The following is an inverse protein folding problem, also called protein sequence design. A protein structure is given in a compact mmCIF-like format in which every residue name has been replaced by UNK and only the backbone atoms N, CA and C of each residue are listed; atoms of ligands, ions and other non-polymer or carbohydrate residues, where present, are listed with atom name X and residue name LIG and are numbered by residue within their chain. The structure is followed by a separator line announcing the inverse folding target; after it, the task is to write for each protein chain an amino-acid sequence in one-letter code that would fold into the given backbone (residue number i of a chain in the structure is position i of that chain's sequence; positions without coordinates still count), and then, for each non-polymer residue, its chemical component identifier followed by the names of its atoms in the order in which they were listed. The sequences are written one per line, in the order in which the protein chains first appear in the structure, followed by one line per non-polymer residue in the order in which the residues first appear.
data_IF_629433337002
#
_entry.id   IF_629433337002
#
_cell.length_a   1.000
_cell.length_b   1.000
_cell.length_c   1.000
_cell.angle_alpha   90.00
_cell.angle_beta   90.00
_cell.angle_gamma   90.00
#
_symmetry.space_group_name_H-M   'P 1'
#
loop_
_entity.id
_entity.type
_entity.pdbx_description
1 polymer ?
#
# COMPACT_ATOMS: atom_id res chain seq x y z
N UNK A 1 2.05 -2.91 -18.83
CA UNK A 1 2.34 -4.14 -19.72
C UNK A 1 3.75 -4.19 -20.83
N UNK A 2 4.30 -3.04 -20.90
CA UNK A 2 5.59 -2.84 -21.12
C UNK A 2 6.52 -3.44 -20.19
N UNK A 3 6.53 -2.98 -18.83
CA UNK A 3 6.97 -3.79 -17.83
C UNK A 3 6.88 -5.31 -17.54
N UNK A 4 5.89 -6.01 -18.17
CA UNK A 4 5.22 -7.18 -18.14
C UNK A 4 6.28 -8.11 -18.94
N UNK A 5 6.18 -7.52 -20.16
CA UNK A 5 7.08 -7.85 -21.20
C UNK A 5 8.66 -8.13 -21.17
N UNK A 6 8.96 -6.57 -20.22
CA UNK A 6 10.29 -6.68 -20.12
C UNK A 6 11.04 -7.73 -18.85
N UNK A 7 9.80 -8.61 -18.40
CA UNK A 7 10.42 -9.19 -17.14
C UNK A 7 10.65 -10.76 -18.06
N UNK A 8 10.24 -10.84 -19.29
CA UNK A 8 10.38 -11.88 -20.56
C UNK A 8 11.41 -11.66 -20.61
N UNK A 9 11.94 -11.27 -21.43
CA UNK A 9 12.93 -10.82 -21.93
C UNK A 9 14.46 -10.55 -20.80
N UNK A 10 14.19 -10.16 -19.74
CA UNK A 10 15.27 -10.10 -18.67
C UNK A 10 14.52 -10.53 -17.41
N UNK A 11 15.03 -11.64 -17.35
CA UNK A 11 14.44 -12.76 -15.94
C UNK A 11 14.58 -12.42 -14.95
N UNK A 12 16.17 -11.57 -14.71
CA UNK A 12 16.51 -10.53 -13.48
C UNK A 12 15.52 -9.54 -13.24
N UNK A 13 14.37 -8.99 -13.83
CA UNK A 13 13.39 -8.01 -13.51
C UNK A 13 11.97 -8.64 -12.79
N UNK A 14 12.16 -10.07 -13.12
CA UNK A 14 11.50 -10.77 -12.08
C UNK A 14 10.99 -10.52 -10.95
N UNK A 15 9.68 -10.04 -10.39
CA UNK A 15 10.00 -10.49 -8.69
C UNK A 15 11.05 -11.68 -8.08
N UNK A 16 11.30 -12.77 -8.61
CA UNK A 16 11.92 -13.58 -8.15
C UNK A 16 13.36 -13.85 -8.44
N UNK A 17 13.47 -13.06 -9.97
CA UNK A 17 15.33 -12.40 -9.88
C UNK A 17 15.78 -11.29 -9.03
N UNK A 18 14.60 -10.55 -8.78
CA UNK A 18 14.83 -9.13 -8.04
C UNK A 18 15.27 -9.77 -6.14
N UNK A 19 14.24 -10.96 -5.84
CA UNK A 19 15.02 -11.61 -4.94
C UNK A 19 15.98 -12.14 -4.62
N UNK A 20 16.80 -12.85 -5.68
CA UNK A 20 17.96 -13.35 -5.89
C UNK A 20 18.95 -12.66 -5.48
N UNK A 21 19.28 -11.34 -6.02
CA UNK A 21 19.89 -10.61 -5.76
C UNK A 21 19.77 -9.69 -3.77
N UNK A 22 18.97 -10.29 -3.21
CA UNK A 22 19.06 -9.92 -1.60
C UNK A 22 19.14 -11.39 -0.93
N UNK A 23 19.87 -12.16 -1.72
CA UNK A 23 20.29 -13.58 -0.80
C UNK A 23 21.87 -13.51 -0.38
N UNK A 24 21.72 -13.47 1.13
CA UNK A 24 22.83 -13.29 1.61
C UNK A 24 23.15 -14.93 2.83
N UNK A 25 23.96 -15.58 2.02
CA UNK A 25 24.85 -16.94 2.55
C UNK A 25 23.33 -17.97 2.30
N UNK A 26 22.86 -17.66 1.36
CA UNK A 26 21.32 -18.58 0.73
C UNK A 26 20.09 -18.21 1.26
N UNK A 27 20.03 -17.18 2.47
CA UNK A 27 19.31 -16.97 2.85
C UNK A 27 18.43 -15.40 2.67
N UNK A 28 17.22 -15.26 2.64
CA UNK A 28 16.82 -13.81 2.59
C UNK A 28 16.49 -13.06 3.76
N UNK A 29 16.39 -13.92 4.58
CA UNK A 29 16.08 -13.58 6.15
C UNK A 29 16.66 -12.02 6.47
N UNK A 30 17.89 -11.59 6.20
CA UNK A 30 18.42 -10.36 6.32
C UNK A 30 17.74 -8.98 5.60
N UNK A 31 17.00 -9.86 4.29
CA UNK A 31 16.34 -8.61 3.05
C UNK A 31 14.89 -8.62 3.99
N UNK A 32 14.57 -9.93 4.40
CA UNK A 32 13.05 -9.95 4.78
C UNK A 32 12.83 -9.14 5.74
N UNK A 33 13.79 -9.41 7.11
CA UNK A 33 13.45 -8.63 8.72
C UNK A 33 13.23 -6.88 8.21
N UNK A 34 14.29 -6.74 7.33
CA UNK A 34 14.42 -5.48 6.79
C UNK A 34 13.10 -4.64 6.01
N UNK A 35 12.64 -5.57 4.85
CA UNK A 35 11.24 -4.97 4.37
C UNK A 35 9.88 -5.02 5.21
N UNK A 36 10.33 -5.90 6.65
CA UNK A 36 9.08 -6.45 7.32
C UNK A 36 8.60 -5.29 8.24
N UNK A 37 9.57 -4.49 9.01
CA UNK A 37 9.89 -3.54 9.60
C UNK A 37 9.63 -2.34 9.31
N UNK A 38 10.01 -2.07 7.77
CA UNK A 38 9.58 -0.73 6.99
C UNK A 38 8.01 -0.84 6.92
N UNK A 39 7.40 -2.18 6.37
CA UNK A 39 6.16 -1.93 6.20
C UNK A 39 5.37 -1.63 7.63
N UNK A 40 5.87 -2.39 8.40
CA UNK A 40 5.14 -2.72 9.93
C UNK A 40 5.63 -0.78 10.70
N UNK A 41 6.30 -0.15 10.40
CA UNK A 41 6.44 1.83 10.36
C UNK A 41 5.70 2.19 9.76
N UNK A 42 5.31 1.75 8.33
CA UNK A 42 4.62 2.35 7.29
C UNK A 42 3.27 1.84 7.82
N UNK A 43 2.74 0.50 7.76
CA UNK A 43 1.38 0.98 8.86
C UNK A 43 1.24 1.64 9.75
N UNK A 44 2.13 1.42 11.28
CA UNK A 44 2.02 2.23 12.01
C UNK A 44 1.37 3.84 12.03
N UNK A 45 2.84 3.90 11.13
CA UNK A 45 2.41 5.72 10.65
C UNK A 45 0.63 5.84 9.87
N UNK A 46 0.20 4.76 9.08
CA UNK A 46 -0.50 5.03 8.15
C UNK A 46 -2.15 4.78 9.18
N UNK A 47 -1.88 4.13 10.10
CA UNK A 47 -3.13 3.92 11.70
C UNK A 47 -3.05 5.14 12.35
N UNK A 48 -3.55 6.32 11.33
CA UNK A 48 -4.83 7.04 12.31
C UNK A 48 -5.47 6.02 12.69
N UNK A 49 -6.06 5.79 13.95
CA UNK A 49 -7.27 4.99 14.30
C UNK A 49 -8.39 5.79 13.90
N UNK A 50 -9.17 5.22 13.14
CA UNK A 50 -10.72 5.84 12.82
C UNK A 50 -11.39 5.56 13.86
N UNK A 51 -11.74 6.75 14.51
CA UNK A 51 -12.51 6.83 15.96
C UNK A 51 -13.66 6.21 15.28
N UNK A 52 -13.87 6.75 14.21
CA UNK A 52 -15.76 6.27 13.60
C UNK A 52 -16.07 7.77 14.20
N UNK A 53 -17.61 7.80 14.28
CA UNK A 53 -18.00 8.88 14.81
C UNK A 53 -18.76 9.14 16.12
N UNK A 54 -17.12 8.46 16.85
CA UNK A 54 -17.38 8.46 18.54
C UNK A 54 -17.42 10.07 19.29
N UNK A 55 -16.84 10.73 18.37
CA UNK A 55 -16.88 12.94 18.99
C UNK A 55 -18.33 13.06 18.13
N UNK A 56 -19.03 12.90 17.81
CA UNK A 56 -19.43 13.64 16.91
C UNK A 56 -21.39 13.93 17.48
N UNK A 57 -21.57 15.26 18.07
CA UNK A 57 -22.63 15.76 18.70
C UNK A 57 -23.44 15.75 17.26
N UNK A 58 -23.05 16.08 16.41
CA UNK A 58 -24.08 16.20 14.91
C UNK A 58 -24.32 14.87 13.94
N UNK A 59 -24.74 14.42 13.32
CA UNK A 59 -24.87 13.63 12.02
C UNK A 59 -24.36 14.34 10.92
N UNK A 60 -22.93 14.05 10.34
CA UNK A 60 -21.70 14.35 9.12
C UNK A 60 -23.27 14.22 7.79
N UNK A 61 -22.76 15.38 6.79
CA UNK A 61 -23.09 15.15 5.80
C UNK A 61 -22.68 14.35 4.77
N UNK A 62 -23.02 13.93 3.87
CA UNK A 62 -22.16 12.74 3.14
C UNK A 62 -21.50 13.30 2.24
N UNK A 63 -21.16 14.68 1.82
CA UNK A 63 -20.06 15.40 1.49
C UNK A 63 -18.60 14.79 2.51
N UNK A 64 -19.14 15.35 4.08
CA UNK A 64 -17.81 15.35 5.14
C UNK A 64 -17.74 14.18 5.83
N UNK A 65 -18.92 12.84 5.58
CA UNK A 65 -18.36 11.21 5.62
C UNK A 65 -17.63 11.03 4.40
N UNK A 66 -17.34 11.23 3.17
CA UNK A 66 -16.67 10.80 2.04
C UNK A 66 -15.10 11.79 2.61
N UNK A 67 -15.09 12.45 2.76
CA UNK A 67 -13.77 13.41 3.35
C UNK A 67 -13.46 12.63 4.66
N UNK A 68 -13.73 12.27 5.64
CA UNK A 68 -13.18 11.47 6.74
C UNK A 68 -13.14 10.23 6.63
N UNK A 69 -13.33 9.60 5.49
CA UNK A 69 -13.39 8.26 5.34
C UNK A 69 -12.12 7.93 4.42
N UNK A 70 -12.22 9.10 3.16
CA UNK A 70 -11.11 8.85 2.47
C UNK A 70 -10.07 9.73 2.32
N UNK A 71 -10.38 11.09 3.03
CA UNK A 71 -9.42 11.89 2.86
C UNK A 71 -9.40 12.70 1.72
N UNK A 72 -10.05 12.91 0.69
CA UNK A 72 -10.64 13.41 -0.46
C UNK A 72 -9.75 12.46 -1.55
N UNK A 73 -8.85 11.36 -0.95
CA UNK A 73 -8.59 10.59 -2.35
C UNK A 73 -8.83 9.45 -3.13
N UNK A 74 -10.70 9.46 -2.20
CA UNK A 74 -11.48 8.88 -3.18
C UNK A 74 -11.97 9.38 -4.41
N UNK A 75 -12.05 9.33 -5.65
CA UNK A 75 -12.93 9.74 -6.52
C UNK A 75 -13.60 8.47 -7.19
N UNK A 76 -15.38 8.24 -7.12
CA UNK A 76 -15.47 7.30 -7.66
C UNK A 76 -15.64 7.17 -9.07
N UNK A 77 -14.82 6.56 -9.71
CA UNK A 77 -14.20 7.03 -11.61
C UNK A 77 -15.31 6.05 -11.79
N UNK A 78 -16.39 5.74 -11.69
CA UNK A 78 -17.45 4.71 -11.98
C UNK A 78 -18.80 5.23 -12.71
N UNK A 79 -19.06 6.61 -12.56
CA UNK A 79 -19.94 7.11 -13.12
C UNK A 79 -19.47 8.16 -14.56
N UNK A 80 -19.09 7.73 -15.83
CA UNK A 80 -18.68 8.37 -16.99
C UNK A 80 -19.55 8.74 -17.69
N UNK A 81 -20.84 9.79 -17.50
CA UNK A 81 -21.76 9.62 -18.43
C UNK A 81 -21.69 9.72 -19.59
#
# INVERSE_FOLDING_TARGET
METMMDRFDNPANTISGQLVAHLENGSLLPYMTKRAAHYQDGALMAMRTFNGFADMETPLSAEDLKNNLFRGSYEPSGLVE
#
